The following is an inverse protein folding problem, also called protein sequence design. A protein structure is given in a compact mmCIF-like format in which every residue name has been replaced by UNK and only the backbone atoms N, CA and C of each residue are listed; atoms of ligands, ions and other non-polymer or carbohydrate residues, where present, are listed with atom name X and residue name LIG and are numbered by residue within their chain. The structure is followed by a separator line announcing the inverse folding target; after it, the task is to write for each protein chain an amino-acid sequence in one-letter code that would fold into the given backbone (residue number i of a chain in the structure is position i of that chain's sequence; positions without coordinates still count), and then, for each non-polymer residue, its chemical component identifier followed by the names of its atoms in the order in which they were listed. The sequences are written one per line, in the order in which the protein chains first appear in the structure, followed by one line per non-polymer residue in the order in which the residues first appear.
data_IF_836466043630
#
_entry.id   IF_836466043630
#
_cell.length_a   1.000
_cell.length_b   1.000
_cell.length_c   1.000
_cell.angle_alpha   90.00
_cell.angle_beta   90.00
_cell.angle_gamma   90.00
#
_symmetry.space_group_name_H-M   'P 1'
#
loop_
_entity.id
_entity.type
_entity.pdbx_description
1 polymer ?
#
# COMPACT_ATOMS: atom_id res chain seq x y z
N UNK A 1 12.22 -1.27 5.77
CA UNK A 1 11.65 0.09 6.79
C UNK A 1 10.21 -0.78 7.69
N UNK A 2 10.81 -1.14 8.91
CA UNK A 2 9.73 -1.68 9.77
C UNK A 2 8.45 -0.92 9.77
N UNK A 3 8.81 0.34 10.19
CA UNK A 3 7.81 1.21 10.44
C UNK A 3 6.39 0.93 9.61
N UNK A 4 6.61 1.21 8.21
CA UNK A 4 5.62 1.41 8.00
C UNK A 4 4.43 0.15 7.20
N UNK A 5 5.60 -0.89 7.35
CA UNK A 5 4.68 -2.32 7.47
C UNK A 5 3.55 -2.46 8.75
N UNK A 6 4.47 -1.48 9.83
CA UNK A 6 3.90 -1.10 11.38
C UNK A 6 2.40 -0.92 10.63
N UNK A 7 2.15 0.32 10.18
CA UNK A 7 1.55 1.34 10.52
C UNK A 7 0.57 0.93 9.13
N UNK A 8 0.59 -0.01 8.21
CA UNK A 8 -0.60 -0.51 7.01
C UNK A 8 -0.97 -1.77 8.02
N UNK A 9 -0.63 -2.87 8.65
CA UNK A 9 -1.60 -3.15 9.65
C UNK A 9 -2.08 -2.75 10.48
N UNK A 10 -1.39 -1.36 11.02
CA UNK A 10 -2.53 -0.74 11.88
C UNK A 10 -4.01 0.22 11.25
N UNK A 11 -3.53 0.49 9.71
CA UNK A 11 -4.37 0.81 8.88
C UNK A 11 -5.83 -0.12 8.07
N UNK A 12 -5.20 -0.93 7.93
CA UNK A 12 -5.91 -2.14 7.09
C UNK A 12 -6.47 -3.59 8.20
N UNK A 13 -5.59 -3.37 9.39
CA UNK A 13 -5.92 -4.66 10.14
C UNK A 13 -4.89 -6.00 10.18
N UNK A 14 -4.60 -6.33 11.00
CA UNK A 14 -3.47 -7.86 10.79
C UNK A 14 -3.80 -8.56 10.09
N UNK A 15 -5.12 -9.02 9.60
CA UNK A 15 -5.30 -10.65 8.76
C UNK A 15 -4.97 -9.88 7.43
N UNK A 16 -4.90 -8.82 6.94
CA UNK A 16 -4.52 -8.05 5.73
C UNK A 16 -3.44 -8.02 4.92
N UNK A 17 -2.80 -8.43 3.88
CA UNK A 17 -1.64 -8.22 3.56
C UNK A 17 -2.02 -7.19 2.88
N UNK A 18 -0.74 -6.23 3.29
CA UNK A 18 -0.28 -4.75 2.96
C UNK A 18 1.20 -5.16 3.48
N UNK A 19 1.75 -4.25 2.60
CA UNK A 19 3.38 -3.87 2.60
C UNK A 19 4.09 -3.48 1.41
N UNK A 20 4.96 -2.59 1.58
CA UNK A 20 6.02 -2.17 0.45
C UNK A 20 7.01 -2.73 0.35
N UNK A 21 6.97 -2.62 -0.97
CA UNK A 21 8.07 -3.27 -2.32
C UNK A 21 9.32 -1.94 -2.26
N UNK A 22 10.08 -2.30 -2.60
CA UNK A 22 11.47 -1.62 -2.64
C UNK A 22 11.57 -2.01 -4.16
N UNK A 23 11.65 -1.05 -4.64
CA UNK A 23 11.73 -1.27 -6.67
C UNK A 23 13.17 -1.17 -6.53
N UNK A 24 13.80 -0.56 -5.71
CA UNK A 24 15.24 0.26 -6.06
C UNK A 24 14.99 1.73 -6.35
N UNK A 25 16.14 2.19 -7.16
CA UNK A 25 16.37 4.03 -8.12
C UNK A 25 15.19 4.76 -7.51
N UNK A 26 15.40 5.03 -6.04
CA UNK A 26 14.21 6.01 -5.76
C UNK A 26 12.64 5.63 -6.44
N UNK A 27 12.31 4.07 -6.00
CA UNK A 27 11.07 3.79 -6.34
C UNK A 27 10.41 3.20 -5.55
N UNK A 28 9.16 3.12 -5.17
CA UNK A 28 8.38 2.18 -3.96
C UNK A 28 7.18 1.98 -4.60
N UNK A 29 6.52 1.08 -3.92
CA UNK A 29 5.03 0.36 -4.35
C UNK A 29 4.28 -0.07 -3.04
N UNK A 30 3.33 0.72 -2.90
CA UNK A 30 1.80 -0.03 -1.78
C UNK A 30 1.69 -1.50 -2.76
N UNK A 31 1.59 -2.23 -1.76
CA UNK A 31 1.12 -3.37 -2.12
C UNK A 31 -0.21 -3.60 -1.28
N UNK A 32 -0.96 -4.22 -1.77
CA UNK A 32 -2.47 -4.72 -1.36
C UNK A 32 -3.10 -5.37 -1.74
N UNK A 33 -2.98 -6.81 -1.31
CA UNK A 33 -3.30 -8.13 -1.97
C UNK A 33 -4.74 -8.28 -1.43
N UNK A 34 -5.76 -7.27 -1.39
CA UNK A 34 -7.14 -7.46 -1.22
C UNK A 34 -8.04 -6.30 -1.57
N UNK A 35 -9.51 -6.51 -1.76
CA UNK A 35 -10.22 -5.83 -2.32
C UNK A 35 -10.69 -4.43 -1.24
N UNK A 36 -10.21 -3.36 -1.68
CA UNK A 36 -10.51 -1.74 -0.72
C UNK A 36 -11.64 -1.51 -0.64
N UNK A 37 -12.34 -1.41 0.29
CA UNK A 37 -13.64 -0.23 0.05
C UNK A 37 -13.31 1.39 -0.53
N UNK A 38 -14.08 1.78 -0.74
CA UNK A 38 -14.39 3.24 -1.46
C UNK A 38 -13.78 4.40 -0.43
N UNK A 39 -13.65 3.70 0.52
CA UNK A 39 -13.46 4.89 1.90
C UNK A 39 -11.95 4.95 1.80
N UNK A 40 -11.74 3.20 2.13
CA UNK A 40 -9.82 2.61 1.86
C UNK A 40 -9.12 3.54 1.12
N UNK A 41 -9.99 3.29 -0.45
CA UNK A 41 -9.38 4.04 -1.90
C UNK A 41 -9.18 5.57 -1.77
N UNK A 42 -10.25 6.30 -1.08
CA UNK A 42 -9.86 7.46 -0.81
C UNK A 42 -8.93 8.06 -0.30
N UNK A 43 -8.76 6.98 1.06
CA UNK A 43 -7.40 7.16 2.21
C UNK A 43 -6.07 7.09 1.36
N UNK A 44 -6.07 6.24 0.24
CA UNK A 44 -4.77 5.79 -0.08
C UNK A 44 -4.84 7.30 -1.48
N UNK A 45 -5.53 7.64 -2.17
CA UNK A 45 -5.63 8.02 -3.14
C UNK A 45 -5.57 9.85 -2.83
N UNK A 46 -5.97 10.79 -1.79
CA UNK A 46 -6.33 11.46 -1.20
C UNK A 46 -5.96 11.93 -0.03
N UNK A 47 -5.74 11.16 0.70
CA UNK A 47 -5.70 11.83 2.45
C UNK A 47 -3.98 11.82 2.26
N UNK A 48 -2.74 11.83 1.77
CA UNK A 48 -1.75 11.77 2.16
C UNK A 48 -1.16 11.47 3.46
N UNK A 49 -2.19 10.06 3.70
CA UNK A 49 -1.92 9.08 5.06
C UNK A 49 -0.72 7.93 4.50
N UNK A 50 -0.25 7.97 3.79
CA UNK A 50 0.76 7.42 2.78
C UNK A 50 1.98 8.23 2.84
N UNK A 51 2.80 7.58 3.67
CA UNK A 51 4.18 8.68 3.73
C UNK A 51 5.00 8.32 2.41
N UNK A 52 5.32 9.62 1.89
CA UNK A 52 6.05 9.59 0.58
C UNK A 52 7.53 10.33 1.07
N UNK A 53 8.59 9.36 1.07
CA UNK A 53 9.78 10.12 0.88
C UNK A 53 9.91 11.21 0.07
N UNK A 54 10.47 12.63 0.36
CA UNK A 54 11.12 13.17 -0.62
C UNK A 54 12.01 12.51 -1.88
N UNK A 55 11.88 13.04 -3.13
CA UNK A 55 12.59 12.46 -3.87
C UNK A 55 12.70 10.90 -4.43
N UNK A 56 11.47 10.51 -3.45
CA UNK A 56 11.03 8.18 -3.55
C UNK A 56 9.82 8.94 -4.62
N UNK A 57 9.95 8.24 -5.74
CA UNK A 57 8.69 8.12 -6.63
C UNK A 57 7.62 6.56 -6.02
N UNK A 58 6.33 6.54 -5.45
CA UNK A 58 5.51 5.82 -4.68
C UNK A 58 4.51 6.04 -5.76
N UNK A 59 4.38 4.42 -5.93
CA UNK A 59 3.19 4.03 -6.71
C UNK A 59 1.74 2.80 -5.61
N UNK A 60 0.70 3.14 -6.08
CA UNK A 60 -0.11 1.90 -5.44
C UNK A 60 -0.56 0.80 -6.14
N UNK A 61 -0.48 -0.41 -5.97
CA UNK A 61 -0.79 -1.43 -6.48
C UNK A 61 -1.56 -2.34 -5.69
N UNK A 62 -2.89 -2.47 -6.49
CA UNK A 62 -3.93 -3.41 -5.94
C UNK A 62 -3.63 -4.82 -7.05
N UNK A 63 -3.72 -5.73 -5.90
CA UNK A 63 -2.95 -6.93 -6.58
C UNK A 63 -4.83 -8.28 -6.08
N UNK A 64 -6.14 -7.99 -6.58
CA UNK A 64 -7.13 -8.49 -6.60
C UNK A 64 -6.33 -9.89 -7.16
N UNK A 65 -6.77 -10.82 -6.25
CA UNK A 65 -6.23 -12.46 -6.96
C UNK A 65 -7.49 -12.45 -7.95
N UNK A 66 -7.95 -11.84 -8.95
CA UNK A 66 -8.25 -12.51 -9.90
C UNK A 66 -7.94 -13.85 -9.80
N UNK A 67 -8.82 -14.64 -9.41
CA UNK A 67 -8.66 -16.66 -9.81
C UNK A 67 -9.63 -16.47 -11.08
N UNK A 68 -8.58 -16.04 -12.46
CA UNK A 68 -9.01 -16.95 -13.38
C UNK A 68 -9.04 -18.14 -13.33
N UNK A 69 -10.15 -18.44 -13.19
CA UNK A 69 -11.06 -20.08 -13.35
C UNK A 69 -10.62 -20.57 -14.69
#
# INVERSE_FOLDING_TARGET
MPDINRMLRFMFGKNRRAYVLNNGGLRMSYIFEFALSSAELAIIQSSGALPSPPGVYVSVVLKETSNEA
#
